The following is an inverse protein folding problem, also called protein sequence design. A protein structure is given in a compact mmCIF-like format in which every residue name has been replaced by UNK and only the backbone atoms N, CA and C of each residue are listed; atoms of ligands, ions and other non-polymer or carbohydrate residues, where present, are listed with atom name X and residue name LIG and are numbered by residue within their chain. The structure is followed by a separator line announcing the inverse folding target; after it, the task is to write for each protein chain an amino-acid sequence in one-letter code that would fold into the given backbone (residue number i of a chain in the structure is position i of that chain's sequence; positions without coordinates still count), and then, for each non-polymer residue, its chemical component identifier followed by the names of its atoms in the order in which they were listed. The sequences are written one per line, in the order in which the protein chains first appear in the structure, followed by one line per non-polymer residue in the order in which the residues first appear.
data_IF_358312702160
#
_entry.id   IF_358312702160
#
_cell.length_a   1.000
_cell.length_b   1.000
_cell.length_c   1.000
_cell.angle_alpha   90.00
_cell.angle_beta   90.00
_cell.angle_gamma   90.00
#
_symmetry.space_group_name_H-M   'P 1'
#
loop_
_entity.id
_entity.type
_entity.pdbx_description
1 polymer ?
#
# COMPACT_ATOMS: atom_id res chain seq x y z
N UNK A 1 30.68 -35.10 63.99
CA UNK A 1 29.21 -34.61 64.53
C UNK A 1 28.22 -35.18 63.69
N UNK A 2 27.15 -36.33 63.51
CA UNK A 2 26.19 -36.91 63.17
C UNK A 2 25.24 -36.29 62.92
N UNK A 3 24.88 -35.57 62.61
CA UNK A 3 23.28 -34.43 62.94
C UNK A 3 22.42 -36.00 62.30
N UNK A 4 21.92 -36.20 63.74
CA UNK A 4 20.68 -36.83 63.55
C UNK A 4 19.88 -36.78 62.85
N UNK A 5 18.92 -36.93 62.16
CA UNK A 5 17.86 -36.47 62.30
C UNK A 5 16.50 -36.89 62.80
N UNK A 6 15.77 -35.90 63.45
CA UNK A 6 15.25 -35.93 64.86
C UNK A 6 13.67 -36.48 64.04
N UNK A 7 13.54 -36.50 63.01
CA UNK A 7 12.61 -36.94 62.71
C UNK A 7 12.41 -37.69 61.27
N UNK A 8 13.40 -38.50 60.95
CA UNK A 8 13.29 -39.09 59.04
C UNK A 8 12.15 -38.65 58.33
N UNK A 9 11.05 -39.33 59.12
CA UNK A 9 9.89 -39.47 58.13
C UNK A 9 9.54 -38.24 57.64
N UNK A 10 9.36 -37.56 58.40
CA UNK A 10 8.39 -35.79 58.19
C UNK A 10 9.93 -35.58 57.47
N UNK A 11 11.25 -36.07 56.84
CA UNK A 11 12.08 -35.29 55.98
C UNK A 11 11.85 -35.67 54.84
N UNK A 12 11.49 -37.45 54.56
CA UNK A 12 11.10 -37.83 53.67
C UNK A 12 9.60 -37.53 53.11
N UNK A 13 8.94 -36.84 53.78
CA UNK A 13 7.42 -36.18 53.51
C UNK A 13 7.72 -34.96 52.89
N UNK A 14 8.76 -33.80 53.69
CA UNK A 14 9.23 -32.94 52.72
C UNK A 14 9.79 -32.73 51.85
N UNK A 15 10.18 -33.95 51.09
CA UNK A 15 11.43 -34.30 50.25
C UNK A 15 9.95 -34.85 48.91
N UNK A 16 9.27 -35.68 49.29
CA UNK A 16 8.20 -36.03 47.96
C UNK A 16 7.36 -34.37 48.18
N UNK A 17 6.88 -33.48 49.03
CA UNK A 17 6.26 -32.60 48.79
C UNK A 17 7.21 -31.75 47.82
N UNK A 18 8.50 -31.48 47.60
CA UNK A 18 9.21 -30.80 47.32
C UNK A 18 9.56 -31.00 46.03
N UNK A 19 9.70 -32.46 45.53
CA UNK A 19 9.30 -32.90 44.37
C UNK A 19 8.50 -32.63 43.54
N UNK A 20 7.13 -32.86 43.90
CA UNK A 20 5.63 -32.86 43.42
C UNK A 20 5.57 -31.42 43.12
N UNK A 21 6.23 -30.26 43.86
CA UNK A 21 5.94 -28.91 44.18
C UNK A 21 7.45 -28.90 42.81
N UNK A 22 8.07 -28.97 42.52
CA UNK A 22 8.97 -29.27 41.21
C UNK A 22 8.35 -29.59 39.85
N UNK A 23 7.88 -30.33 40.22
CA UNK A 23 7.39 -30.96 38.87
C UNK A 23 6.39 -30.51 38.16
N UNK A 24 5.07 -29.94 38.87
CA UNK A 24 4.26 -28.36 39.13
C UNK A 24 4.67 -27.24 38.49
N UNK A 25 6.06 -26.90 38.96
CA UNK A 25 6.36 -25.59 38.43
C UNK A 25 7.51 -26.14 37.22
N UNK A 26 7.87 -27.06 36.88
CA UNK A 26 8.24 -27.38 35.65
C UNK A 26 7.33 -27.12 34.45
N UNK A 27 5.74 -27.51 34.75
CA UNK A 27 4.66 -28.10 33.82
C UNK A 27 4.24 -26.94 33.73
N UNK A 28 4.32 -25.95 34.68
CA UNK A 28 3.97 -24.59 34.44
C UNK A 28 5.07 -23.96 33.53
N UNK A 29 6.26 -24.07 33.67
CA UNK A 29 7.04 -23.23 33.07
C UNK A 29 6.83 -23.50 31.67
N UNK A 30 7.36 -24.87 31.43
CA UNK A 30 7.21 -24.94 29.83
C UNK A 30 5.65 -24.81 29.25
N UNK A 31 4.50 -25.02 29.89
CA UNK A 31 3.41 -23.81 29.77
C UNK A 31 3.50 -22.95 28.98
N UNK A 32 3.88 -22.35 30.22
CA UNK A 32 4.15 -20.94 29.79
C UNK A 32 5.15 -20.28 28.85
N UNK A 33 5.88 -20.90 28.34
CA UNK A 33 6.93 -20.91 27.55
C UNK A 33 6.30 -20.87 25.85
N UNK A 34 5.86 -22.44 26.37
CA UNK A 34 4.59 -22.51 24.74
C UNK A 34 3.85 -20.98 24.78
N UNK A 35 2.91 -21.08 25.48
CA UNK A 35 2.17 -19.69 25.68
C UNK A 35 3.15 -18.32 24.85
N UNK A 36 4.20 -17.86 25.12
CA UNK A 36 5.00 -16.83 24.82
C UNK A 36 5.22 -17.03 23.45
N UNK A 37 6.23 -17.80 23.46
CA UNK A 37 6.45 -18.44 21.84
C UNK A 37 5.20 -18.42 20.96
N UNK A 38 3.71 -18.85 21.07
CA UNK A 38 2.62 -18.79 19.92
C UNK A 38 2.62 -16.80 20.50
N UNK A 39 2.85 -16.51 21.32
CA UNK A 39 2.48 -15.08 20.90
C UNK A 39 3.21 -14.28 20.66
N UNK A 40 4.33 -14.73 20.51
CA UNK A 40 5.69 -14.29 19.53
C UNK A 40 5.27 -14.44 18.62
N UNK A 41 5.10 -15.67 17.75
CA UNK A 41 4.87 -16.02 16.29
C UNK A 41 3.69 -15.01 15.69
N UNK A 42 2.51 -14.92 16.85
CA UNK A 42 1.22 -14.63 16.19
C UNK A 42 1.50 -12.89 16.13
N UNK A 43 2.38 -12.42 16.67
CA UNK A 43 2.78 -10.82 16.49
C UNK A 43 3.88 -11.16 15.67
N UNK A 44 4.63 -11.51 15.02
CA UNK A 44 5.66 -11.73 13.78
C UNK A 44 4.98 -11.68 12.52
N UNK A 45 3.42 -12.63 12.67
CA UNK A 45 2.62 -12.74 11.55
C UNK A 45 1.87 -11.30 11.36
N UNK A 46 1.40 -10.98 12.63
CA UNK A 46 0.97 -9.69 12.41
C UNK A 46 1.56 -8.51 11.93
N UNK A 47 2.70 -8.67 12.13
CA UNK A 47 4.16 -7.48 11.61
C UNK A 47 4.18 -7.76 10.18
N UNK A 48 4.48 -8.74 9.83
CA UNK A 48 4.53 -9.22 8.33
C UNK A 48 3.84 -8.91 7.73
N UNK A 49 2.23 -9.02 7.98
CA UNK A 49 1.27 -8.61 7.48
C UNK A 49 1.04 -6.75 7.24
N UNK A 50 1.21 -6.49 8.27
CA UNK A 50 1.03 -4.46 8.17
C UNK A 50 2.61 -4.30 7.19
N UNK A 51 3.51 -5.14 7.27
CA UNK A 51 4.47 -4.50 6.48
C UNK A 51 4.36 -4.96 5.04
N UNK A 52 3.70 -6.21 5.14
CA UNK A 52 3.07 -6.53 3.22
C UNK A 52 1.85 -5.43 2.58
N UNK A 53 1.39 -4.83 3.74
CA UNK A 53 0.46 -3.73 3.41
C UNK A 53 1.17 -2.29 3.19
N UNK A 54 2.23 -2.80 4.17
CA UNK A 54 3.05 -1.48 3.45
C UNK A 54 3.83 -1.05 2.70
N UNK A 55 4.41 -1.97 2.33
CA UNK A 55 5.05 -2.23 0.78
C UNK A 55 4.11 -2.57 -0.26
N UNK A 56 3.12 -3.46 -0.51
CA UNK A 56 2.00 -2.97 -1.45
C UNK A 56 1.29 -1.90 -1.51
N UNK A 57 1.22 -1.28 -0.29
CA UNK A 57 0.31 0.27 -0.51
C UNK A 57 1.74 0.96 -1.50
N UNK A 58 2.75 0.93 -1.48
CA UNK A 58 3.27 1.61 -2.84
C UNK A 58 2.72 2.22 -4.10
N UNK A 59 2.29 0.98 -4.51
CA UNK A 59 1.30 0.98 -5.88
C UNK A 59 -0.18 1.93 -5.48
N UNK A 60 -1.28 1.52 -4.69
CA UNK A 60 -1.92 1.94 -3.93
C UNK A 60 -2.09 3.41 -3.74
N UNK A 61 -0.78 3.51 -2.95
CA UNK A 61 -0.92 5.09 -2.24
C UNK A 61 -0.14 5.75 -3.76
N UNK A 62 0.85 5.55 -4.39
CA UNK A 62 0.92 6.44 -5.45
C UNK A 62 -0.28 6.52 -6.52
N UNK A 63 -1.42 6.13 -6.58
CA UNK A 63 -2.47 6.06 -7.36
C UNK A 63 -3.34 6.78 -6.97
N UNK A 64 -3.74 6.84 -5.65
CA UNK A 64 -4.71 7.64 -4.39
C UNK A 64 -3.72 8.79 -3.91
N UNK A 65 -2.45 9.04 -4.07
CA UNK A 65 -1.91 10.34 -4.06
C UNK A 65 -1.93 11.30 -5.53
N UNK A 66 -2.07 10.24 -6.49
CA UNK A 66 -2.06 11.39 -8.16
C UNK A 66 -3.29 11.40 -8.24
N UNK A 67 -4.48 10.53 -7.53
CA UNK A 67 -5.88 11.12 -7.46
C UNK A 67 -6.28 11.95 -6.82
N UNK A 68 -5.89 11.97 -5.44
CA UNK A 68 -6.09 13.05 -4.73
C UNK A 68 -5.52 14.50 -5.00
N UNK A 69 -4.21 14.51 -5.49
CA UNK A 69 -3.40 15.32 -6.30
C UNK A 69 -4.21 16.46 -6.89
N UNK A 70 -4.61 15.41 -8.10
CA UNK A 70 -5.49 15.64 -9.55
C UNK A 70 -6.69 16.29 -8.90
N UNK A 71 -7.65 15.90 -7.27
CA UNK A 71 -8.94 16.53 -7.67
C UNK A 71 -8.41 17.57 -7.05
N UNK A 72 -7.43 18.05 -6.29
CA UNK A 72 -6.80 19.01 -5.37
C UNK A 72 -6.45 20.22 -5.94
N UNK A 73 -6.02 20.35 -7.65
CA UNK A 73 -5.58 20.86 -8.93
C UNK A 73 -6.66 21.11 -9.18
N UNK A 74 -6.82 22.68 -8.71
CA UNK A 74 -7.82 23.68 -9.80
C UNK A 74 -6.87 24.72 -10.85
N UNK A 75 -6.20 23.40 -11.65
CA UNK A 75 -5.54 23.80 -13.29
C UNK A 75 -6.66 23.78 -14.41
N UNK A 76 -6.48 24.65 -16.00
CA UNK A 76 -7.37 24.06 -16.48
C UNK A 76 -6.59 22.18 -17.29
N UNK A 77 -4.92 22.48 -16.95
CA UNK A 77 -4.61 21.17 -17.78
C UNK A 77 -3.54 20.51 -16.87
N UNK A 78 -4.57 19.99 -15.91
CA UNK A 78 -4.47 19.34 -14.29
C UNK A 78 -3.21 18.45 -14.37
N UNK A 79 -3.57 17.65 -16.04
CA UNK A 79 -2.79 16.04 -16.37
C UNK A 79 -1.48 16.88 -16.47
N UNK A 80 -0.97 17.89 -17.29
CA UNK A 80 0.29 18.35 -17.59
C UNK A 80 0.78 18.62 -16.23
N UNK A 81 0.05 20.02 -15.66
CA UNK A 81 0.49 19.67 -14.54
C UNK A 81 1.16 18.45 -13.27
N UNK A 82 0.69 17.63 -13.46
CA UNK A 82 0.89 16.46 -12.75
C UNK A 82 1.86 15.56 -12.86
N UNK A 83 2.30 15.55 -14.13
CA UNK A 83 3.30 15.30 -14.85
C UNK A 83 4.92 15.89 -14.31
N UNK A 84 4.66 17.19 -13.59
CA UNK A 84 5.75 18.04 -13.91
C UNK A 84 5.59 17.90 -11.80
N UNK A 85 5.07 17.78 -10.96
CA UNK A 85 4.55 18.01 -9.63
C UNK A 85 5.90 16.19 -9.17
N UNK A 86 6.09 17.02 -8.24
CA UNK A 86 7.12 15.91 -7.28
C UNK A 86 6.39 15.59 -6.36
N UNK A 87 5.06 13.98 -6.49
CA UNK A 87 4.76 13.26 -6.01
C UNK A 87 5.51 12.86 -4.64
N UNK A 88 6.62 12.80 -4.79
CA UNK A 88 7.20 11.98 -3.45
C UNK A 88 7.69 13.27 -2.29
N UNK A 89 7.56 14.16 -2.84
CA UNK A 89 7.29 15.78 -1.47
C UNK A 89 5.88 15.28 -1.19
N UNK A 90 4.83 15.26 -1.36
CA UNK A 90 3.58 15.37 -1.04
C UNK A 90 3.46 13.73 -0.23
N UNK A 91 2.52 13.81 0.69
CA UNK A 91 2.66 12.84 1.81
C UNK A 91 0.95 12.74 2.46
N UNK A 92 0.37 11.71 3.16
CA UNK A 92 -0.72 11.64 4.11
C UNK A 92 -0.03 12.06 5.29
N UNK A 93 -0.99 13.25 5.70
CA UNK A 93 -1.23 13.45 7.61
C UNK A 93 -2.01 11.93 8.25
N UNK A 94 -1.90 12.23 9.45
CA UNK A 94 -2.42 11.30 9.96
C UNK A 94 -4.22 11.50 10.11
N UNK A 95 -4.56 12.18 9.54
CA UNK A 95 -6.39 12.23 9.13
C UNK A 95 -6.75 11.95 7.76
N UNK A 96 -5.58 11.04 6.81
CA UNK A 96 -5.56 10.78 5.60
C UNK A 96 -5.61 11.97 4.55
N UNK A 97 -5.10 13.19 5.24
CA UNK A 97 -5.47 14.44 4.07
C UNK A 97 -4.05 14.24 3.60
N UNK A 98 -3.47 14.83 2.06
CA UNK A 98 -2.58 14.97 1.63
C UNK A 98 -1.70 16.82 2.12
N UNK A 99 -0.43 16.18 2.33
CA UNK A 99 0.24 17.57 2.43
C UNK A 99 1.29 17.87 1.63
N UNK A 100 1.50 19.30 1.31
CA UNK A 100 3.08 19.61 0.65
C UNK A 100 2.39 19.69 -0.53
N UNK A 101 1.13 19.56 -0.94
CA UNK A 101 0.41 19.95 -2.22
C UNK A 101 0.80 21.05 -2.67
N UNK A 102 0.00 22.04 -2.06
CA UNK A 102 0.23 23.24 -1.84
C UNK A 102 1.73 24.06 -2.41
N UNK A 103 2.87 23.42 -1.52
CA UNK A 103 4.90 23.61 -1.50
C UNK A 103 4.71 23.24 -3.09
N UNK A 104 4.37 21.80 -3.52
CA UNK A 104 5.10 21.53 -4.85
C UNK A 104 4.14 22.35 -6.12
N UNK A 105 2.80 22.58 -6.28
CA UNK A 105 2.18 24.02 -6.65
C UNK A 105 2.59 24.74 -7.36
N UNK A 106 3.57 25.09 -6.17
CA UNK A 106 3.78 26.32 -5.93
C UNK A 106 4.98 26.90 -6.91
N UNK A 107 5.81 25.85 -6.51
CA UNK A 107 7.31 25.38 -7.27
C UNK A 107 6.79 25.15 -8.70
N UNK A 108 6.25 24.31 -9.43
CA UNK A 108 5.56 24.09 -10.50
C UNK A 108 5.17 24.94 -11.46
N UNK A 109 4.64 26.19 -10.57
CA UNK A 109 4.03 27.74 -10.73
C UNK A 109 5.12 28.48 -11.10
N UNK A 110 5.99 28.28 -10.69
CA UNK A 110 6.79 29.33 -10.53
C UNK A 110 7.82 28.97 -11.57
N UNK A 111 8.09 27.35 -11.73
CA UNK A 111 9.46 27.21 -12.95
C UNK A 111 8.45 27.07 -13.97
N UNK A 112 7.43 26.76 -14.47
CA UNK A 112 6.73 26.60 -16.01
C UNK A 112 5.04 27.52 -15.61
N UNK A 113 5.05 28.85 -15.36
CA UNK A 113 4.16 28.99 -15.64
C UNK A 113 3.01 28.78 -16.85
N UNK A 114 3.68 28.39 -18.11
CA UNK A 114 2.77 27.89 -19.12
C UNK A 114 1.98 27.12 -18.99
N UNK A 115 2.20 26.17 -18.18
CA UNK A 115 1.46 24.97 -17.84
C UNK A 115 -0.31 25.82 -17.27
N UNK A 116 -0.06 26.57 -16.60
CA UNK A 116 -1.22 27.60 -15.79
C UNK A 116 -1.85 28.62 -16.47
N UNK A 117 -1.30 28.80 -18.06
CA UNK A 117 -2.25 29.82 -18.87
C UNK A 117 -2.43 29.24 -20.12
N UNK A 118 -3.68 29.42 -20.18
CA UNK A 118 -4.73 29.04 -21.61
C UNK A 118 -4.05 29.65 -22.56
N UNK A 119 -3.75 30.99 -22.44
CA UNK A 119 -3.55 31.96 -24.13
C UNK A 119 -2.13 31.41 -24.72
N UNK A 120 -0.92 30.58 -23.71
CA UNK A 120 0.08 30.78 -24.43
C UNK A 120 0.35 29.13 -25.01
N UNK A 121 -0.96 28.16 -25.14
CA UNK A 121 -0.77 26.97 -25.46
C UNK A 121 0.10 26.70 -26.82
N UNK A 122 0.61 27.04 -27.47
CA UNK A 122 1.07 27.25 -28.83
C UNK A 122 1.05 26.13 -29.43
N UNK A 123 0.20 25.28 -29.07
CA UNK A 123 0.49 23.71 -29.93
C UNK A 123 -0.81 23.13 -30.95
N UNK A 124 -1.46 24.24 -30.93
CA UNK A 124 -2.90 24.15 -31.68
C UNK A 124 -3.20 24.64 -33.23
N UNK A 125 -2.21 25.47 -33.15
CA UNK A 125 -2.64 25.46 -35.49
C UNK A 125 -1.81 24.89 -35.76
N UNK A 126 -0.78 23.86 -36.29
CA UNK A 126 -0.28 22.76 -36.81
C UNK A 126 -1.11 22.05 -37.63
N UNK A 127 -2.23 21.58 -36.89
CA UNK A 127 -3.13 20.68 -36.97
C UNK A 127 -4.52 20.40 -37.94
N UNK A 128 -4.99 21.82 -37.79
CA UNK A 128 -6.17 22.71 -38.96
C UNK A 128 -6.17 22.19 -39.93
N UNK A 129 -5.14 22.06 -40.88
CA UNK A 129 -4.89 21.65 -41.77
C UNK A 129 -4.60 20.15 -42.43
N UNK A 130 -5.51 19.21 -41.76
CA UNK A 130 -5.80 17.86 -42.68
C UNK A 130 -6.58 17.23 -41.99
N UNK A 131 -7.69 17.43 -41.87
CA UNK A 131 -9.42 16.79 -41.62
C UNK A 131 -9.72 15.98 -42.85
N UNK A 132 -8.23 15.17 -43.30
CA UNK A 132 -8.94 13.77 -44.65
C UNK A 132 -10.03 13.13 -43.79
N UNK A 133 -11.19 13.50 -43.62
CA UNK A 133 -12.37 12.00 -43.28
C UNK A 133 -11.37 10.91 -44.38
N UNK A 134 -10.88 10.02 -43.00
CA UNK A 134 -10.64 8.80 -43.52
C UNK A 134 -12.03 7.44 -43.58
N UNK A 135 -11.90 7.03 -45.23
CA UNK A 135 -13.56 6.51 -44.67
C UNK A 135 -12.97 5.24 -44.50
N UNK A 136 -14.19 4.74 -43.50
CA UNK A 136 -13.28 4.04 -42.58
C UNK A 136 -13.25 2.89 -43.61
N UNK A 137 -12.28 1.77 -43.63
CA UNK A 137 -11.78 0.10 -44.37
C UNK A 137 -13.49 -0.60 -44.27
N UNK A 138 -14.34 -1.39 -45.43
CA UNK A 138 -15.27 -1.98 -44.79
C UNK A 138 -14.89 -3.10 -44.10
N UNK A 139 -15.69 -3.36 -43.11
CA UNK A 139 -15.73 -4.28 -41.93
C UNK A 139 -15.68 -5.79 -42.75
N UNK A 140 -15.26 -6.95 -41.86
CA UNK A 140 -15.54 -8.27 -42.66
C UNK A 140 -16.78 -8.43 -42.52
N UNK A 141 -17.44 -8.30 -41.97
CA UNK A 141 -19.19 -7.79 -42.13
C UNK A 141 -19.41 -7.41 -43.23
N UNK A 142 -19.64 -6.15 -43.83
CA UNK A 142 -20.09 -5.49 -44.59
C UNK A 142 -19.08 -6.39 -46.43
N UNK A 143 -18.25 -6.99 -46.22
CA UNK A 143 -17.96 -7.91 -47.19
C UNK A 143 -18.24 -9.43 -47.39
N UNK A 144 -18.30 -9.97 -46.30
CA UNK A 144 -19.59 -10.93 -46.21
C UNK A 144 -21.08 -11.14 -47.07
N UNK A 145 -21.36 -9.07 -46.41
CA UNK A 145 -23.07 -9.13 -46.71
C UNK A 145 -22.93 -8.56 -48.53
N UNK A 146 -21.98 -8.04 -49.17
CA UNK A 146 -21.74 -7.97 -50.08
C UNK A 146 -21.81 -9.31 -51.40
N UNK A 147 -20.76 -9.77 -50.66
CA UNK A 147 -21.08 -11.46 -51.46
C UNK A 147 -22.47 -12.03 -51.49
N UNK A 148 -23.25 -11.94 -50.56
CA UNK A 148 -24.50 -12.54 -50.34
C UNK A 148 -25.33 -11.71 -51.21
N UNK A 149 -25.37 -10.89 -51.71
CA UNK A 149 -26.52 -9.94 -52.54
C UNK A 149 -25.93 -9.41 -54.00
N UNK A 150 -24.43 -10.18 -53.97
CA UNK A 150 -24.09 -9.96 -55.37
C UNK A 150 -24.43 -11.47 -56.03
N UNK A 151 -25.09 -12.50 -55.70
CA UNK A 151 -25.60 -13.68 -55.54
C UNK A 151 -27.14 -13.72 -56.19
N UNK A 152 -27.52 -12.98 -55.86
CA UNK A 152 -29.02 -12.76 -56.59
C UNK A 152 -29.18 -12.26 -57.85
#
# INVERSE_FOLDING_TARGET
MTEQIENPEAVLAALERAKADAKKYREASESLQAEVTALQTSTDEMKAVIQSMEDGDGEWKAKAKELLVRESLDATNRDRVLKFLDLDSIDFDGDGKLTGVDDAVAKVKTDLPELFDVKRSVGGEADQFTKQEAKPDPSDTDLQMARLFKKS
#
